data_IF_075520475093
#
_entry.id   IF_075520475093
#
_cell.length_a   1.000
_cell.length_b   1.000
_cell.length_c   1.000
_cell.angle_alpha   90.00
_cell.angle_beta   90.00
_cell.angle_gamma   90.00
#
_symmetry.space_group_name_H-M   'P 1'
#
loop_
_entity.id
_entity.type
_entity.pdbx_description
1 polymer ?
#
# COMPACT_ATOMS: atom_id res chain seq x y z
N UNK A 1 -41.13 -20.36 21.72
CA UNK A 1 -39.86 -20.76 20.63
C UNK A 1 -39.93 -19.59 19.45
N UNK A 2 -39.49 -18.74 19.35
CA UNK A 2 -39.03 -17.49 18.65
C UNK A 2 -38.19 -16.93 19.03
N UNK A 3 -36.85 -17.53 18.61
CA UNK A 3 -35.50 -17.25 18.23
C UNK A 3 -34.24 -17.31 17.29
N UNK A 4 -34.49 -18.42 17.02
CA UNK A 4 -33.46 -19.13 16.14
C UNK A 4 -33.15 -18.76 14.66
N UNK A 5 -34.26 -18.02 13.98
CA UNK A 5 -34.08 -17.78 12.82
C UNK A 5 -33.89 -16.69 12.20
N UNK A 6 -33.77 -15.18 13.56
CA UNK A 6 -33.44 -13.73 13.12
C UNK A 6 -31.83 -13.96 13.42
N UNK A 7 -30.94 -14.37 13.82
CA UNK A 7 -29.78 -14.86 14.48
C UNK A 7 -28.99 -15.02 13.22
N UNK A 8 -29.44 -15.94 12.37
CA UNK A 8 -28.45 -15.86 11.22
C UNK A 8 -28.40 -15.22 10.42
N UNK A 9 -29.45 -14.48 9.82
CA UNK A 9 -29.89 -12.87 8.94
C UNK A 9 -28.52 -12.17 9.33
N UNK A 10 -28.21 -11.61 10.78
CA UNK A 10 -27.25 -11.00 11.37
C UNK A 10 -25.62 -11.38 10.51
N UNK A 11 -25.31 -12.64 10.95
CA UNK A 11 -24.58 -12.96 10.66
C UNK A 11 -23.89 -13.43 9.50
N UNK A 12 -24.89 -13.91 8.43
CA UNK A 12 -24.20 -13.44 6.87
C UNK A 12 -24.49 -12.19 6.23
N UNK A 13 -25.00 -11.10 7.17
CA UNK A 13 -25.33 -10.18 6.15
C UNK A 13 -23.60 -9.37 6.85
N UNK A 14 -23.03 -9.39 8.07
CA UNK A 14 -21.90 -9.40 8.43
C UNK A 14 -20.60 -9.85 7.60
N UNK A 15 -20.61 -11.32 7.51
CA UNK A 15 -20.06 -12.02 6.49
C UNK A 15 -19.84 -11.94 5.03
N UNK A 16 -20.58 -11.49 5.02
CA UNK A 16 -20.51 -10.69 3.24
C UNK A 16 -19.92 -9.94 2.89
N UNK A 17 -20.27 -8.73 4.24
CA UNK A 17 -19.57 -7.36 4.33
C UNK A 17 -18.00 -7.68 4.25
N UNK A 18 -17.48 -8.28 5.26
CA UNK A 18 -16.23 -9.03 5.08
C UNK A 18 -15.80 -9.93 4.15
N UNK A 19 -16.31 -10.43 3.37
CA UNK A 19 -16.00 -10.98 2.14
C UNK A 19 -15.69 -9.70 0.85
N UNK A 20 -16.65 -8.96 0.98
CA UNK A 20 -16.49 -7.74 -0.17
C UNK A 20 -15.60 -6.76 -0.13
N UNK A 21 -15.13 -6.78 1.30
CA UNK A 21 -13.90 -5.69 1.62
C UNK A 21 -12.97 -6.46 1.54
N UNK A 22 -13.05 -8.06 1.53
CA UNK A 22 -11.34 -8.60 1.28
C UNK A 22 -10.98 -8.67 -0.85
N UNK A 23 -12.32 -8.82 -1.13
CA UNK A 23 -12.15 -9.02 -2.43
C UNK A 23 -11.94 -7.94 -3.27
N UNK A 24 -11.66 -6.52 -3.08
CA UNK A 24 -11.27 -5.40 -3.15
C UNK A 24 -9.65 -5.34 -3.51
N UNK A 25 -9.02 -5.81 -2.69
CA UNK A 25 -7.88 -5.95 -2.41
C UNK A 25 -6.89 -6.63 -3.76
N UNK A 26 -7.53 -7.14 -4.61
CA UNK A 26 -6.99 -7.58 -5.68
C UNK A 26 -7.22 -7.63 -7.02
N UNK A 27 -7.32 -6.19 -7.63
CA UNK A 27 -7.50 -5.26 -8.49
C UNK A 27 -6.73 -4.43 -8.87
N UNK A 28 -5.12 -4.78 -9.16
CA UNK A 28 -4.37 -3.74 -9.73
C UNK A 28 -3.18 -4.46 -10.03
N UNK A 29 -3.03 -5.62 -11.16
CA UNK A 29 -2.21 -6.07 -11.92
C UNK A 29 -2.70 -5.58 -13.01
N UNK A 30 -2.47 -4.29 -13.34
CA UNK A 30 -2.09 -3.35 -14.72
C UNK A 30 -0.29 -3.38 -14.95
N UNK A 31 -0.13 -4.08 -15.97
CA UNK A 31 1.16 -3.97 -16.88
C UNK A 31 1.69 -2.95 -16.71
N UNK A 32 2.29 -1.93 -15.80
CA UNK A 32 3.33 -1.14 -15.25
C UNK A 32 3.99 -1.89 -15.28
N UNK A 33 4.99 -1.54 -16.30
CA UNK A 33 6.75 -1.91 -15.87
C UNK A 33 6.62 -0.82 -14.60
N UNK A 34 7.60 -1.84 -13.49
CA UNK A 34 7.99 -1.22 -12.70
C UNK A 34 8.69 0.01 -12.89
N UNK A 35 8.49 0.99 -11.81
CA UNK A 35 9.52 2.36 -11.66
C UNK A 35 11.15 1.88 -11.80
N UNK A 36 11.79 2.74 -11.94
CA UNK A 36 13.23 2.65 -11.51
C UNK A 36 13.70 3.53 -10.91
N UNK A 37 14.95 3.49 -10.08
CA UNK A 37 15.51 4.03 -9.51
C UNK A 37 17.05 4.32 -9.89
N UNK A 38 17.08 5.56 -10.48
CA UNK A 38 18.08 5.72 -11.75
C UNK A 38 19.40 6.84 -11.08
N UNK A 39 20.88 6.57 -10.67
CA UNK A 39 21.57 7.15 -10.03
C UNK A 39 22.62 7.83 -11.25
N UNK A 40 22.68 8.86 -11.50
CA UNK A 40 23.81 9.81 -12.13
C UNK A 40 24.66 10.11 -11.22
N UNK A 41 26.15 10.19 -11.83
CA UNK A 41 27.23 11.14 -10.96
C UNK A 41 26.61 12.70 -10.61
N UNK A 42 25.37 13.30 -10.64
CA UNK A 42 25.21 14.22 -10.60
C UNK A 42 23.56 14.44 -9.78
N UNK A 43 22.54 13.51 -10.25
CA UNK A 43 21.24 13.73 -9.84
C UNK A 43 20.76 12.18 -9.49
N UNK A 44 19.69 12.12 -9.02
CA UNK A 44 19.03 11.12 -8.05
C UNK A 44 17.46 11.33 -9.03
N UNK A 45 17.07 10.41 -10.00
CA UNK A 45 15.82 10.35 -10.90
C UNK A 45 14.99 8.82 -10.15
N UNK A 46 13.66 9.26 -9.58
CA UNK A 46 13.52 8.65 -8.60
C UNK A 46 11.74 8.08 -9.24
N UNK A 47 11.60 6.96 -9.16
CA UNK A 47 10.34 6.42 -9.71
C UNK A 47 9.92 6.99 -11.16
N UNK A 48 11.18 6.52 -11.98
CA UNK A 48 11.01 6.71 -13.68
C UNK A 48 10.94 5.53 -14.37
N UNK A 49 10.10 5.27 -15.45
CA UNK A 49 10.44 4.14 -16.16
C UNK A 49 11.02 4.80 -17.88
N UNK A 50 11.63 3.51 -18.08
CA UNK A 50 12.66 3.33 -18.85
C UNK A 50 11.97 2.88 -20.47
N UNK A 51 12.00 4.04 -21.10
CA UNK A 51 11.32 4.00 -22.51
C UNK A 51 11.74 3.44 -23.78
N UNK A 52 13.31 3.54 -23.96
CA UNK A 52 13.62 3.75 -24.76
C UNK A 52 15.52 3.95 -25.03
N UNK A 53 16.22 3.83 -25.74
CA UNK A 53 17.46 4.24 -26.17
C UNK A 53 17.16 4.93 -27.49
N UNK A 54 18.19 6.31 -27.27
CA UNK A 54 18.05 7.20 -28.01
C UNK A 54 19.64 7.36 -28.53
N UNK A 55 20.18 6.97 -29.69
CA UNK A 55 21.51 7.13 -29.89
C UNK A 55 22.42 6.63 -28.65
N UNK A 56 23.20 7.46 -27.36
CA UNK A 56 23.43 7.88 -26.12
C UNK A 56 22.86 8.17 -25.16
N UNK A 57 21.78 8.19 -25.15
CA UNK A 57 20.84 8.72 -24.02
C UNK A 57 19.63 7.49 -24.24
N UNK A 58 19.97 7.56 -22.54
CA UNK A 58 17.84 6.85 -21.96
C UNK A 58 17.20 8.13 -21.89
N UNK A 59 16.07 7.33 -22.57
CA UNK A 59 14.93 8.06 -22.13
C UNK A 59 14.00 7.39 -21.13
N UNK A 60 13.88 8.37 -20.45
CA UNK A 60 12.76 7.57 -19.31
C UNK A 60 12.01 9.01 -19.12
N UNK A 61 10.51 7.97 -18.79
CA UNK A 61 9.19 8.83 -17.95
C UNK A 61 8.54 8.62 -16.95
N UNK A 62 8.44 10.09 -16.21
CA UNK A 62 8.13 9.73 -14.45
C UNK A 62 6.28 9.96 -14.69
N UNK A 63 5.37 9.46 -16.22
CA UNK A 63 4.21 10.05 -16.24
C UNK A 63 3.22 11.16 -16.82
N UNK A 64 4.79 11.98 -16.69
CA UNK A 64 4.25 13.64 -17.06
C UNK A 64 5.18 13.92 -18.02
N UNK A 65 6.50 13.75 -18.53
CA UNK A 65 7.23 14.18 -19.32
C UNK A 65 8.66 13.59 -19.54
N UNK A 66 8.81 12.98 -20.78
CA UNK A 66 9.77 12.30 -20.93
C UNK A 66 11.90 12.90 -20.79
N UNK A 67 12.39 12.84 -20.25
CA UNK A 67 13.52 12.91 -19.94
C UNK A 67 14.97 11.96 -20.64
N UNK A 68 15.70 13.05 -20.84
CA UNK A 68 16.45 12.01 -21.87
C UNK A 68 17.99 12.04 -21.26
N UNK A 69 18.56 11.14 -20.48
CA UNK A 69 19.72 11.10 -20.31
C UNK A 69 21.16 10.38 -20.39
N UNK A 70 22.50 11.10 -20.25
CA UNK A 70 23.67 10.31 -21.07
C UNK A 70 23.58 9.01 -20.41
N UNK A 71 23.67 7.69 -21.30
CA UNK A 71 24.07 6.46 -20.61
C UNK A 71 25.81 6.73 -20.09
N UNK A 72 26.32 7.44 -20.56
CA UNK A 72 27.55 7.48 -19.70
C UNK A 72 27.55 7.76 -18.19
N UNK A 73 26.52 8.98 -17.83
CA UNK A 73 26.36 9.23 -16.88
C UNK A 73 25.69 8.41 -15.64
N UNK A 74 25.07 7.31 -16.08
CA UNK A 74 24.48 6.20 -15.54
C UNK A 74 25.42 5.61 -14.33
N UNK A 75 24.92 5.69 -13.37
CA UNK A 75 26.08 5.32 -12.39
C UNK A 75 25.76 3.76 -11.70
N UNK A 76 24.11 3.75 -11.34
CA UNK A 76 23.72 2.59 -10.90
C UNK A 76 22.07 2.59 -11.00
N UNK A 77 21.50 1.69 -11.51
CA UNK A 77 19.97 1.41 -11.57
C UNK A 77 19.53 0.34 -10.59
N UNK A 78 18.58 0.59 -9.39
CA UNK A 78 18.13 0.15 -8.52
C UNK A 78 16.37 0.41 -8.67
N UNK A 79 15.64 -0.78 -8.34
CA UNK A 79 14.62 -0.87 -8.15
C UNK A 79 13.61 0.16 -7.02
N UNK A 80 12.73 0.40 -6.51
CA UNK A 80 12.27 1.10 -5.63
C UNK A 80 12.29 0.66 -4.44
N UNK A 81 12.39 0.63 -3.02
CA UNK A 81 12.49 -0.08 -1.34
C UNK A 81 11.11 -0.34 -2.01
N UNK A 82 11.04 -2.03 -1.39
CA UNK A 82 9.75 -2.27 -0.99
C UNK A 82 9.06 -1.73 0.30
N UNK A 83 7.94 -1.72 0.29
CA UNK A 83 7.25 -1.25 1.86
C UNK A 83 7.32 -3.14 2.72
N UNK A 84 9.06 -2.52 4.14
CA UNK A 84 8.91 -3.19 4.56
C UNK A 84 7.52 -4.24 5.58
N UNK A 85 7.97 -5.33 5.64
CA UNK A 85 6.71 -5.92 6.27
C UNK A 85 6.41 -5.82 7.74
N UNK A 86 7.26 -5.58 8.24
CA UNK A 86 7.80 -4.60 9.60
C UNK A 86 7.09 -3.78 9.51
N UNK A 87 7.18 -2.80 9.12
CA UNK A 87 6.45 -1.23 9.32
C UNK A 87 4.87 -1.27 8.76
N UNK A 88 4.42 -2.31 8.26
CA UNK A 88 3.24 -2.25 7.27
C UNK A 88 2.84 -3.24 8.68
N UNK A 89 3.28 -3.82 9.38
CA UNK A 89 2.63 -4.86 10.43
C UNK A 89 2.73 -4.44 11.70
N UNK A 90 3.95 -3.31 12.00
CA UNK A 90 3.45 -2.05 13.41
C UNK A 90 2.81 -1.14 12.84
N UNK A 91 2.39 -0.60 11.46
CA UNK A 91 1.41 0.25 11.35
C UNK A 91 0.20 -0.05 11.50
N UNK A 92 -0.14 -1.56 10.79
CA UNK A 92 -1.49 -1.86 10.79
C UNK A 92 -2.03 -1.96 12.22
N UNK A 93 -0.79 -2.82 13.04
CA UNK A 93 -1.45 -3.36 14.63
C UNK A 93 -1.47 -1.91 15.30
N UNK A 94 -0.86 -0.50 15.42
CA UNK A 94 -0.96 0.27 16.05
C UNK A 94 -2.21 1.09 15.44
N UNK A 95 -2.26 1.57 14.08
CA UNK A 95 -3.50 1.61 13.47
C UNK A 95 -5.03 0.94 13.82
N UNK A 96 -4.82 -0.28 14.19
CA UNK A 96 -5.89 -1.19 14.52
C UNK A 96 -5.96 -1.07 15.75
N UNK A 97 -5.47 -1.23 16.61
CA UNK A 97 -6.17 -0.54 17.56
C UNK A 97 -6.56 1.09 18.23
N UNK A 98 -5.50 2.26 17.94
CA UNK A 98 -6.08 3.00 17.51
C UNK A 98 -7.74 3.45 16.81
N UNK A 99 -7.32 3.00 15.33
CA UNK A 99 -9.37 2.67 14.83
C UNK A 99 -10.21 2.13 15.98
N UNK A 100 -9.99 1.28 16.52
CA UNK A 100 -10.79 0.24 17.45
C UNK A 100 -11.27 1.34 18.84
N UNK A 101 -10.31 2.10 18.92
CA UNK A 101 -10.87 3.20 20.14
C UNK A 101 -11.89 4.58 19.70
N UNK A 102 -10.89 4.89 18.36
CA UNK A 102 -12.02 6.27 17.88
C UNK A 102 -12.63 5.47 17.24
N UNK A 103 -13.41 4.39 16.90
CA UNK A 103 -14.55 3.96 16.20
C UNK A 103 -15.16 3.12 17.43
N UNK A 104 -15.47 3.20 18.66
CA UNK A 104 -15.80 2.71 19.38
C UNK A 104 -16.56 4.16 20.55
N UNK A 105 -15.95 5.05 19.55
CA UNK A 105 -16.55 6.52 20.56
C UNK A 105 -17.68 6.90 19.96
N UNK A 106 -18.02 6.97 19.08
CA UNK A 106 -19.48 6.95 18.06
C UNK A 106 -20.19 6.30 18.65
N UNK A 107 -20.00 4.47 18.53
CA UNK A 107 -20.67 3.79 18.82
C UNK A 107 -21.64 3.97 20.75
N UNK A 108 -20.77 4.37 20.97
CA UNK A 108 -20.74 4.86 22.69
C UNK A 108 -21.93 6.23 22.62
N UNK A 109 -21.49 6.67 22.14
CA UNK A 109 -22.61 8.24 22.68
C UNK A 109 -23.94 7.54 22.25
N UNK A 110 -23.91 6.65 20.71
CA UNK A 110 -25.46 6.63 20.28
C UNK A 110 -26.08 5.48 21.55
N UNK A 111 -25.12 4.81 22.00
CA UNK A 111 -25.42 3.76 22.87
C UNK A 111 -26.13 4.71 24.24
N UNK A 112 -25.41 6.05 24.52
CA UNK A 112 -26.11 6.65 25.77
C UNK A 112 -27.36 7.30 25.47
N UNK A 113 -27.23 7.79 24.37
CA UNK A 113 -28.47 8.74 23.70
C UNK A 113 -29.58 7.47 23.50
N UNK A 114 -29.47 6.48 22.94
CA UNK A 114 -30.47 5.27 22.78
C UNK A 114 -31.33 4.95 24.14
N UNK A 115 -30.46 5.46 25.35
CA UNK A 115 -30.53 4.89 26.83
C UNK A 115 -30.40 3.19 27.36
N UNK A 116 -29.29 3.48 27.15
CA UNK A 116 -28.00 2.45 27.21
C UNK A 116 -28.36 1.94 28.50
N UNK A 117 -28.97 0.98 28.87
CA UNK A 117 -29.07 0.54 30.11
C UNK A 117 -28.62 -1.09 30.13
N UNK A 118 -28.21 -2.00 30.97
CA UNK A 118 -27.84 -2.70 30.89
C UNK A 118 -29.03 -3.79 31.12
N UNK A 119 -29.86 -3.15 31.31
CA UNK A 119 -31.49 -4.47 31.65
C UNK A 119 -32.21 -4.68 30.06
N UNK A 120 -32.96 -5.62 30.71
CA UNK A 120 -33.98 -6.60 29.29
C UNK A 120 -34.69 -4.97 28.68
N UNK A 121 -34.31 -4.79 27.71
CA UNK A 121 -34.93 -4.24 26.62
C UNK A 121 -34.14 -2.71 26.24
N UNK A 122 -33.16 -2.43 26.68
CA UNK A 122 -32.40 -1.55 26.46
C UNK A 122 -30.97 -2.05 25.38
N UNK A 123 -30.54 -0.99 24.26
CA UNK A 123 -29.67 -1.21 23.29
C UNK A 123 -28.45 -1.95 24.26
N UNK A 124 -27.86 -2.90 23.40
CA UNK A 124 -26.93 -4.19 23.77
C UNK A 124 -25.87 -2.83 23.66
N UNK A 125 -24.09 -3.10 24.15
CA UNK A 125 -23.62 -3.00 23.99
C UNK A 125 -22.67 -3.28 22.06
N UNK A 126 -23.70 -4.01 21.51
CA UNK A 126 -23.13 -4.64 20.69
C UNK A 126 -22.92 -3.30 19.39
N UNK A 127 -23.50 -1.94 19.65
CA UNK A 127 -23.09 -0.83 18.63
C UNK A 127 -21.77 -0.46 18.79
N UNK A 128 -21.22 -0.23 20.20
CA UNK A 128 -19.97 0.39 20.35
C UNK A 128 -19.03 -0.70 19.79
N UNK A 129 -19.02 -2.15 20.04
CA UNK A 129 -18.03 -2.97 19.21
C UNK A 129 -18.29 -2.94 17.75
N UNK A 130 -19.49 -3.12 16.79
CA UNK A 130 -19.45 -2.69 15.66
C UNK A 130 -18.89 -1.97 15.10
N UNK A 131 -18.90 -0.31 15.98
CA UNK A 131 -18.08 0.66 15.14
C UNK A 131 -16.82 0.28 15.82
N UNK A 132 -16.17 -0.08 16.45
CA UNK A 132 -15.13 0.07 16.95
C UNK A 132 -14.66 -1.19 16.03
N UNK A 133 -14.87 -2.40 16.15
CA UNK A 133 -14.25 -3.05 14.30
C UNK A 133 -14.46 -1.96 13.49
N UNK A 134 -15.01 -1.77 12.84
CA UNK A 134 -15.38 -0.72 11.58
C UNK A 134 -14.56 0.15 11.80
N UNK A 135 -13.69 1.15 13.06
CA UNK A 135 -12.55 1.94 13.14
C UNK A 135 -11.03 1.15 13.47
N UNK A 136 -11.34 -0.34 13.62
CA UNK A 136 -10.04 -1.14 13.94
C UNK A 136 -9.96 -1.56 12.28
N UNK A 137 -10.75 -2.01 10.92
CA UNK A 137 -10.59 -1.92 10.03
C UNK A 137 -10.01 -1.29 9.26
N UNK A 138 -10.25 -0.26 9.48
CA UNK A 138 -10.12 0.57 8.68
C UNK A 138 -8.64 1.63 9.26
N UNK A 139 -8.04 1.29 11.06
CA UNK A 139 -7.17 1.56 10.99
C UNK A 139 -5.97 1.06 10.60
N UNK A 140 -6.33 -0.45 11.06
CA UNK A 140 -5.28 -1.45 10.41
C UNK A 140 -4.86 -1.13 9.07
N UNK A 141 -5.59 -0.85 7.94
CA UNK A 141 -5.59 -0.30 6.60
C UNK A 141 -5.50 0.63 6.37
N UNK A 142 -5.25 1.71 7.17
CA UNK A 142 -4.60 3.23 6.74
C UNK A 142 -3.20 2.83 7.64
N UNK A 143 -3.41 2.38 8.60
CA UNK A 143 -1.91 2.24 9.29
C UNK A 143 -0.97 1.04 8.65
N UNK A 144 -1.29 -0.32 7.91
CA UNK A 144 -0.35 -0.74 7.05
C UNK A 144 0.27 0.15 5.95
N UNK A 145 -0.51 0.91 5.04
CA UNK A 145 -0.59 1.98 4.29
C UNK A 145 1.20 3.05 5.11
N UNK A 146 0.60 3.60 6.22
CA UNK A 146 0.88 4.38 6.31
C UNK A 146 2.80 4.14 6.93
N UNK A 147 2.95 2.92 7.88
CA UNK A 147 4.15 1.92 8.04
C UNK A 147 4.50 1.69 6.96
N UNK A 148 3.83 1.24 6.08
CA UNK A 148 5.09 0.55 4.66
C UNK A 148 5.67 1.74 3.83
N UNK A 149 5.04 3.19 4.17
CA UNK A 149 5.52 4.14 3.44
C UNK A 149 6.98 5.19 4.30
N UNK A 150 6.43 5.26 5.91
CA UNK A 150 7.85 5.23 6.75
C UNK A 150 8.31 4.69 6.65
N UNK A 151 8.35 3.14 7.22
CA UNK A 151 9.27 2.47 7.68
C UNK A 151 9.41 1.06 5.58
N UNK A 152 10.74 2.34 4.92
CA UNK A 152 10.81 1.39 3.53
C UNK A 152 12.57 0.49 3.85
N UNK A 153 12.49 -0.22 2.78
CA UNK A 153 13.46 -0.85 2.73
C UNK A 153 14.51 -0.32 2.15
N UNK A 154 15.69 -1.01 1.95
CA UNK A 154 16.77 -0.17 0.76
C UNK A 154 16.19 -0.24 -0.45
N UNK A 155 16.48 0.56 -1.37
CA UNK A 155 16.60 0.30 -2.91
C UNK A 155 17.31 -1.07 -3.25
N UNK A 156 17.06 -2.02 -3.96
CA UNK A 156 17.91 -3.08 -4.65
C UNK A 156 18.27 -2.97 -5.92
N UNK A 157 19.42 -3.09 -5.42
CA UNK A 157 20.55 -2.50 -6.67
C UNK A 157 19.99 -3.81 -8.02
N UNK A 158 19.90 -3.56 -8.76
CA UNK A 158 19.60 -4.15 -9.99
C UNK A 158 21.07 -4.65 -10.61
N UNK A 159 21.76 -3.19 -11.11
CA UNK A 159 23.21 -2.98 -11.90
C UNK A 159 24.08 -1.99 -11.09
N UNK A 160 25.43 -1.96 -11.05
CA UNK A 160 26.37 -0.59 -11.10
C UNK A 160 27.01 -0.80 -12.09
N UNK A 161 26.98 0.40 -12.57
CA UNK A 161 27.60 0.88 -13.74
C UNK A 161 29.34 1.28 -13.59
N UNK A 162 29.43 1.68 -12.57
CA UNK A 162 30.77 2.43 -12.03
C UNK A 162 32.01 2.02 -12.70
N UNK A 163 32.48 0.83 -13.08
CA UNK A 163 33.19 0.46 -14.25
C UNK A 163 32.64 -0.06 -15.66
N UNK A 164 31.54 0.08 -16.22
CA UNK A 164 31.21 -0.47 -17.47
C UNK A 164 31.67 0.78 -18.53
N UNK A 165 31.96 0.14 -19.44
CA UNK A 165 31.82 1.10 -20.82
C UNK A 165 30.68 1.10 -21.38
N UNK A 166 30.65 2.55 -22.19
CA UNK A 166 29.62 2.91 -22.27
C UNK A 166 28.06 1.39 -23.16
N UNK A 167 29.43 0.71 -24.14
CA UNK A 167 28.21 0.01 -25.20
C UNK A 167 27.99 -1.26 -24.35
N UNK A 168 28.71 -1.75 -23.03
CA UNK A 168 28.34 -2.83 -22.09
C UNK A 168 27.04 -2.38 -21.22
N UNK A 169 26.98 -1.05 -21.02
CA UNK A 169 25.91 -0.16 -20.22
C UNK A 169 24.91 -0.30 -21.26
N UNK A 170 24.69 -0.17 -22.59
CA UNK A 170 23.79 0.28 -23.00
C UNK A 170 23.09 -1.25 -23.27
N UNK A 171 23.96 -2.68 -24.14
CA UNK A 171 23.86 -3.60 -24.30
C UNK A 171 22.39 -4.31 -23.14
N UNK A 172 23.36 -4.28 -21.83
CA UNK A 172 22.60 -4.58 -20.44
C UNK A 172 21.13 -4.14 -20.60
N UNK A 173 20.95 -2.45 -21.02
CA UNK A 173 19.87 -2.05 -20.34
C UNK A 173 19.03 -2.48 -22.08
N UNK A 174 19.61 -2.51 -23.29
CA UNK A 174 18.29 -2.85 -24.31
C UNK A 174 17.95 -4.16 -23.97
N UNK A 175 18.89 -4.78 -23.39
CA UNK A 175 18.40 -6.34 -22.85
C UNK A 175 17.33 -7.05 -22.21
N UNK A 176 18.13 -6.40 -21.07
CA UNK A 176 16.97 -6.37 -19.62
C UNK A 176 16.23 -5.56 -19.27
N UNK A 177 16.28 -4.19 -19.23
CA UNK A 177 15.07 -3.29 -19.19
C UNK A 177 14.17 -2.62 -19.67
N UNK A 178 14.26 -2.89 -21.15
CA UNK A 178 13.57 -2.53 -22.16
C UNK A 178 12.86 -3.58 -22.62
N UNK A 179 11.74 -3.74 -22.52
CA UNK A 179 10.53 -4.67 -22.90
C UNK A 179 9.72 -4.52 -24.34
#
# INVERSE_FOLDING_TARGET
>A
MIGKSQMNKRYIFIFSFIVLFLSQTTAQTGDSQEPYWIYTATDELINYQINAIEDDELVVNNGNWDVKISIADIELIALPPKPALFGQLLGGGVGGYCGLVVGAIPGFFIWIIAGGTTGPGGPDGSIVLATGLVGAGAGIYYGRKLGGKYFKGKPEIIVDFSFWSLEEKKAFIQTNLIQ
#
